data_IF_494038516805
#
_entry.id   IF_494038516805
#
_cell.length_a   1.000
_cell.length_b   1.000
_cell.length_c   1.000
_cell.angle_alpha   90.00
_cell.angle_beta   90.00
_cell.angle_gamma   90.00
#
_symmetry.space_group_name_H-M   'P 1'
#
loop_
_entity.id
_entity.type
_entity.pdbx_description
1 polymer ?
#
# COMPACT_ATOMS: atom_id res chain seq x y z
N UNK A 1 58.20 4.06 -21.85
CA UNK A 1 56.86 2.80 -22.39
C UNK A 1 55.79 2.46 -21.29
N UNK A 2 55.16 3.92 -21.49
CA UNK A 2 54.01 3.79 -21.31
C UNK A 2 52.83 4.56 -21.59
N UNK A 3 52.60 5.27 -22.68
CA UNK A 3 51.56 5.45 -23.24
C UNK A 3 50.64 4.68 -23.28
N UNK A 4 49.20 4.50 -22.75
CA UNK A 4 48.68 4.17 -22.87
C UNK A 4 47.60 4.49 -24.02
N UNK A 5 46.99 3.26 -25.13
CA UNK A 5 46.04 4.20 -26.24
C UNK A 5 45.16 5.07 -25.46
N UNK A 6 44.64 6.05 -26.35
CA UNK A 6 43.70 7.21 -25.87
C UNK A 6 42.55 6.87 -25.59
N UNK A 7 42.16 5.43 -26.44
CA UNK A 7 41.00 4.85 -26.52
C UNK A 7 40.82 3.93 -24.89
N UNK A 8 40.99 3.99 -24.19
CA UNK A 8 41.68 2.97 -22.85
C UNK A 8 40.64 4.02 -21.88
N UNK A 9 41.07 5.60 -22.35
CA UNK A 9 40.40 6.24 -21.78
C UNK A 9 38.98 6.54 -22.02
N UNK A 10 38.52 6.19 -23.11
CA UNK A 10 36.73 6.29 -23.55
C UNK A 10 36.41 5.04 -22.87
N UNK A 11 37.07 3.94 -23.05
CA UNK A 11 36.46 2.71 -21.93
C UNK A 11 36.48 3.15 -20.59
N UNK A 12 37.44 3.32 -20.10
CA UNK A 12 37.35 3.85 -18.01
C UNK A 12 35.87 4.99 -17.90
N UNK A 13 36.07 5.74 -19.31
CA UNK A 13 34.85 6.48 -18.78
C UNK A 13 33.51 5.98 -19.45
N UNK A 14 33.15 5.05 -19.80
CA UNK A 14 32.22 4.29 -20.26
C UNK A 14 31.52 3.80 -19.25
N UNK A 15 33.18 2.33 -18.77
CA UNK A 15 32.72 1.91 -17.18
C UNK A 15 31.99 2.96 -16.01
N UNK A 16 32.67 3.61 -15.81
CA UNK A 16 32.05 4.65 -14.73
C UNK A 16 30.99 4.92 -15.04
N UNK A 17 30.72 5.62 -16.07
CA UNK A 17 29.13 5.92 -16.47
C UNK A 17 27.72 5.04 -16.07
N UNK A 18 28.04 3.71 -16.58
CA UNK A 18 27.38 2.21 -16.87
C UNK A 18 27.58 2.34 -15.05
N UNK A 19 28.67 2.27 -13.98
CA UNK A 19 28.22 1.62 -13.05
C UNK A 19 27.59 3.36 -12.01
N UNK A 20 27.87 4.42 -12.25
CA UNK A 20 27.12 5.72 -12.34
C UNK A 20 25.50 5.44 -12.68
N UNK A 21 25.27 5.08 -13.24
CA UNK A 21 23.85 4.95 -13.68
C UNK A 21 23.00 3.55 -13.08
N UNK A 22 23.88 2.66 -13.02
CA UNK A 22 23.05 1.71 -12.27
C UNK A 22 22.97 1.55 -10.66
N UNK A 23 23.90 2.61 -9.84
CA UNK A 23 23.70 2.95 -8.77
C UNK A 23 22.43 3.99 -8.50
N UNK A 24 22.52 5.27 -9.44
CA UNK A 24 21.08 5.86 -9.58
C UNK A 24 20.38 5.25 -9.89
N UNK A 25 20.16 4.72 -10.70
CA UNK A 25 18.49 3.91 -11.41
C UNK A 25 17.86 3.17 -10.19
N UNK A 26 18.77 2.48 -9.39
CA UNK A 26 18.45 1.78 -8.32
C UNK A 26 17.26 2.25 -7.34
N UNK A 27 17.91 3.87 -7.24
CA UNK A 27 17.04 5.03 -6.07
C UNK A 27 16.09 5.61 -6.60
N UNK A 28 15.72 5.70 -8.20
CA UNK A 28 14.77 6.33 -8.90
C UNK A 28 13.96 5.07 -9.13
N UNK A 29 13.95 3.91 -9.39
CA UNK A 29 13.16 2.71 -9.38
C UNK A 29 12.34 2.52 -7.65
N UNK A 30 12.73 2.57 -7.23
CA UNK A 30 12.03 2.72 -5.38
C UNK A 30 10.99 3.48 -5.44
N UNK A 31 11.25 4.87 -5.69
CA UNK A 31 10.38 6.03 -5.82
C UNK A 31 8.92 5.45 -6.56
N UNK A 32 9.12 5.02 -7.96
CA UNK A 32 8.08 4.75 -8.93
C UNK A 32 7.64 3.06 -8.55
N UNK A 33 8.04 2.28 -7.61
CA UNK A 33 7.77 1.15 -7.16
C UNK A 33 7.03 1.60 -6.15
N UNK A 34 7.20 2.58 -5.19
CA UNK A 34 6.66 3.01 -3.93
C UNK A 34 5.39 3.47 -4.17
N UNK A 35 5.40 4.29 -5.29
CA UNK A 35 4.06 4.59 -5.90
C UNK A 35 3.14 4.25 -6.73
N UNK A 36 3.69 2.84 -7.63
CA UNK A 36 2.76 1.90 -8.18
C UNK A 36 2.11 1.18 -6.84
N UNK A 37 2.59 0.72 -5.58
CA UNK A 37 2.39 -0.07 -4.60
C UNK A 37 1.53 0.53 -3.94
N UNK A 38 1.58 1.96 -3.85
CA UNK A 38 0.09 2.96 -2.75
C UNK A 38 -1.10 3.05 -3.46
N UNK A 39 -0.84 2.42 -4.93
CA UNK A 39 -2.43 2.77 -5.79
C UNK A 39 -2.92 1.40 -6.04
N UNK A 40 -2.54 0.40 -6.02
CA UNK A 40 -2.49 -0.98 -6.38
C UNK A 40 -3.30 -1.78 -4.63
N UNK A 41 -2.46 -0.93 -3.64
CA UNK A 41 -2.77 -1.53 -2.21
C UNK A 41 -4.09 -0.80 -1.54
N UNK A 42 -4.35 0.39 -2.58
CA UNK A 42 -5.55 1.38 -1.74
C UNK A 42 -7.04 0.63 -2.50
N UNK A 43 -6.32 0.17 -3.61
CA UNK A 43 -8.09 -0.67 -4.87
C UNK A 43 -7.93 -1.79 -3.78
N UNK A 44 -7.24 -2.36 -3.35
CA UNK A 44 -7.49 -4.00 -2.12
C UNK A 44 -8.13 -2.95 -1.15
N UNK A 45 -7.58 -2.19 -0.50
CA UNK A 45 -8.27 -2.27 0.92
C UNK A 45 -9.84 -1.15 0.34
N UNK A 46 -10.06 -0.38 -0.50
CA UNK A 46 -11.43 -0.13 -0.62
C UNK A 46 -12.02 -1.21 -0.84
N UNK A 47 -11.87 -2.66 -1.51
CA UNK A 47 -12.48 -3.66 -2.11
C UNK A 47 -13.31 -4.51 -0.49
N UNK A 48 -11.84 -4.65 0.36
CA UNK A 48 -12.51 -4.91 1.74
C UNK A 48 -13.05 -4.06 2.66
N UNK A 49 -12.81 -3.07 2.46
CA UNK A 49 -13.92 -1.86 3.33
C UNK A 49 -15.47 -2.14 2.82
N UNK A 50 -15.44 -1.98 1.65
CA UNK A 50 -16.90 -2.35 1.04
C UNK A 50 -17.28 -3.59 1.24
N UNK A 51 -16.65 -5.03 1.25
CA UNK A 51 -17.35 -6.25 1.66
C UNK A 51 -17.50 -6.38 3.23
N UNK A 52 -16.47 -5.69 3.88
CA UNK A 52 -16.76 -5.41 5.44
C UNK A 52 -18.16 -4.20 5.85
N UNK A 53 -18.23 -3.56 5.03
CA UNK A 53 -19.98 -2.75 5.38
C UNK A 53 -21.08 -3.41 4.81
N UNK A 54 -20.68 -4.28 3.92
CA UNK A 54 -21.88 -5.16 3.20
C UNK A 54 -22.58 -5.62 4.11
N UNK A 55 -21.11 -6.75 4.68
CA UNK A 55 -21.23 -7.50 6.16
C UNK A 55 -22.24 -7.03 7.37
N UNK A 56 -21.14 -5.93 8.07
CA UNK A 56 -21.92 -5.06 8.84
C UNK A 56 -22.87 -4.43 8.96
N UNK A 57 -23.19 -4.11 7.81
CA UNK A 57 -25.22 -3.77 7.31
C UNK A 57 -25.88 -4.63 6.97
N UNK A 58 -25.13 -6.32 6.95
CA UNK A 58 -26.07 -7.45 7.06
C UNK A 58 -26.24 -7.67 8.17
N UNK A 59 -25.63 -7.61 9.45
CA UNK A 59 -26.29 -8.18 10.85
C UNK A 59 -26.72 -7.05 11.49
N UNK A 60 -28.32 -7.56 11.47
CA UNK A 60 -29.24 -6.66 12.26
C UNK A 60 -29.21 -6.38 13.21
N UNK A 61 -28.51 -5.71 13.66
CA UNK A 61 -28.52 -4.79 15.32
C UNK A 61 -29.56 -4.57 15.74
N UNK A 62 -30.76 -5.31 15.36
CA UNK A 62 -32.44 -5.53 15.72
C UNK A 62 -32.39 -6.37 17.36
N UNK A 63 -31.44 -6.30 18.05
CA UNK A 63 -31.22 -7.19 19.46
C UNK A 63 -31.03 -6.00 20.28
N UNK A 64 -30.91 -4.84 20.48
CA UNK A 64 -30.75 -3.96 21.93
C UNK A 64 -31.56 -3.55 22.12
N UNK A 65 -32.63 -2.88 21.06
CA UNK A 65 -34.28 -2.01 21.38
C UNK A 65 -35.31 -3.17 21.53
N UNK A 66 -35.23 -4.58 21.60
CA UNK A 66 -36.16 -5.43 22.24
C UNK A 66 -36.04 -5.51 23.55
N UNK A 67 -34.53 -5.49 24.31
CA UNK A 67 -34.19 -5.94 25.58
C UNK A 67 -34.34 -4.54 26.61
N UNK A 68 -34.44 -3.45 25.67
CA UNK A 68 -34.95 -2.08 26.72
C UNK A 68 -36.45 -1.97 26.97
N UNK A 69 -37.01 -2.49 25.84
CA UNK A 69 -38.65 -2.24 25.62
C UNK A 69 -39.30 -3.77 27.04
N UNK A 70 -38.83 -4.85 26.72
CA UNK A 70 -39.31 -5.84 27.42
C UNK A 70 -38.93 -5.44 29.27
N UNK A 71 -37.58 -4.94 29.50
CA UNK A 71 -37.45 -4.35 30.46
C UNK A 71 -38.17 -3.53 31.68
N UNK A 72 -38.67 -1.95 30.80
CA UNK A 72 -39.41 -1.17 31.26
C UNK A 72 -40.80 -1.72 31.25
N UNK A 73 -41.04 -3.02 30.71
CA UNK A 73 -42.79 -3.27 30.85
C UNK A 73 -42.76 -4.36 32.19
N UNK A 74 -41.80 -4.86 32.34
CA UNK A 74 -41.67 -5.58 33.80
C UNK A 74 -41.60 -4.89 34.89
N UNK A 75 -41.46 -3.69 34.59
CA UNK A 75 -41.23 -3.09 36.17
C UNK A 75 -42.61 -1.79 36.37
N UNK A 76 -43.16 -1.63 35.36
CA UNK A 76 -44.56 -1.12 35.82
C UNK A 76 -45.28 -1.91 36.08
N UNK A 77 -45.30 -3.43 36.31
CA UNK A 77 -46.07 -4.24 36.70
C UNK A 77 -45.84 -4.79 38.32
N UNK A 78 -45.05 -4.42 38.62
CA UNK A 78 -44.47 -4.67 40.25
C UNK A 78 -45.02 -3.44 41.32
#
# INVERSE_FOLDING_TARGET
MLFFPWWVYLCIVGIIFSAYKLMTTAKEEEKIDQAFIEKEGRVYIERMEKEKERRMKQSPGNHEEQRETSAENNHSIA
#
